data_IF_161870069269
#
_entry.id   IF_161870069269
#
_cell.length_a   1.000
_cell.length_b   1.000
_cell.length_c   1.000
_cell.angle_alpha   90.00
_cell.angle_beta   90.00
_cell.angle_gamma   90.00
#
_symmetry.space_group_name_H-M   'P 1'
#
loop_
_entity.id
_entity.type
_entity.pdbx_description
1 polymer ?
#
# COMPACT_ATOMS: atom_id res chain seq x y z
N UNK A 1 20.79 55.14 -21.92
CA UNK A 1 21.01 54.12 -23.36
C UNK A 1 21.25 52.80 -22.76
N UNK A 2 20.05 51.47 -22.57
CA UNK A 2 20.50 50.31 -22.20
C UNK A 2 21.22 49.49 -21.95
N UNK A 3 21.60 48.77 -21.39
CA UNK A 3 21.68 46.89 -21.21
C UNK A 3 22.34 46.84 -19.50
N UNK A 4 21.93 45.38 -18.70
CA UNK A 4 20.92 44.54 -19.25
C UNK A 4 21.55 43.25 -18.42
N UNK A 5 20.54 42.42 -17.13
CA UNK A 5 20.84 41.88 -16.08
C UNK A 5 21.94 41.05 -17.11
N UNK A 6 22.82 40.85 -16.35
CA UNK A 6 23.10 38.51 -15.96
C UNK A 6 23.92 38.55 -14.63
N UNK A 7 23.32 38.19 -13.53
CA UNK A 7 24.48 37.15 -12.90
C UNK A 7 23.80 36.09 -12.77
N UNK A 8 24.88 35.32 -13.06
CA UNK A 8 24.82 33.87 -13.30
C UNK A 8 24.62 33.32 -12.14
N UNK A 9 24.48 32.98 -11.31
CA UNK A 9 24.53 32.26 -9.99
C UNK A 9 24.50 30.70 -10.63
N UNK A 10 24.93 29.72 -11.10
CA UNK A 10 24.73 28.38 -10.87
C UNK A 10 24.66 28.14 -9.76
N UNK A 11 23.55 27.69 -9.44
CA UNK A 11 23.52 26.94 -7.65
C UNK A 11 22.76 24.77 -8.50
N UNK A 12 24.07 24.33 -7.80
CA UNK A 12 24.21 22.84 -8.03
C UNK A 12 22.87 22.35 -7.10
N UNK A 13 22.20 21.81 -7.65
CA UNK A 13 20.83 21.23 -7.61
C UNK A 13 21.46 20.09 -6.80
N UNK A 14 21.69 19.80 -5.44
CA UNK A 14 22.28 18.49 -5.05
C UNK A 14 20.70 17.96 -5.28
N UNK A 15 20.57 16.97 -5.77
CA UNK A 15 19.55 16.14 -5.94
C UNK A 15 19.64 14.89 -4.59
N UNK A 16 19.58 15.38 -3.36
CA UNK A 16 19.14 14.39 -2.06
C UNK A 16 18.78 13.32 -2.65
N UNK A 17 19.63 12.44 -2.52
CA UNK A 17 19.40 10.43 -2.45
C UNK A 17 17.55 10.62 -2.04
N UNK A 18 16.81 10.23 -2.93
CA UNK A 18 15.74 9.15 -2.90
C UNK A 18 15.72 8.47 -1.51
N UNK A 19 14.84 8.56 -0.31
CA UNK A 19 14.70 7.70 0.54
C UNK A 19 14.29 6.22 0.13
N UNK A 20 14.47 5.56 0.72
CA UNK A 20 14.66 4.04 0.25
C UNK A 20 13.13 4.05 0.65
N UNK A 21 12.53 3.54 -0.45
CA UNK A 21 10.92 2.69 -0.70
C UNK A 21 10.42 1.87 0.87
N UNK A 22 11.80 1.22 1.66
CA UNK A 22 11.41 0.80 2.59
C UNK A 22 10.78 1.08 3.97
N UNK A 23 11.56 2.74 3.96
CA UNK A 23 10.87 3.21 4.98
C UNK A 23 9.04 3.77 4.67
N UNK A 24 9.10 4.09 3.32
CA UNK A 24 7.90 4.93 3.39
C UNK A 24 6.50 3.56 3.13
N UNK A 25 6.98 2.51 3.16
CA UNK A 25 6.29 1.26 3.10
C UNK A 25 5.78 0.61 4.20
N UNK A 26 6.70 0.00 5.03
CA UNK A 26 6.34 0.49 6.62
C UNK A 26 5.10 1.19 7.54
N UNK A 27 5.64 2.60 6.88
CA UNK A 27 4.89 3.95 7.14
C UNK A 27 3.14 3.69 6.85
N UNK A 28 3.08 3.34 5.14
CA UNK A 28 2.25 3.48 4.77
C UNK A 28 1.26 1.91 5.28
N UNK A 29 1.66 0.71 5.31
CA UNK A 29 1.12 -0.04 6.34
C UNK A 29 0.92 0.03 7.69
N UNK A 30 1.72 0.55 8.21
CA UNK A 30 1.16 1.27 9.58
C UNK A 30 -0.51 2.54 9.10
N UNK A 31 -0.30 2.86 8.46
CA UNK A 31 -1.24 4.12 8.09
C UNK A 31 -2.44 3.35 7.83
N UNK A 32 -2.43 2.20 6.75
CA UNK A 32 -3.45 1.36 6.87
C UNK A 32 -4.07 0.50 7.98
N UNK A 33 -3.29 0.40 8.74
CA UNK A 33 -3.83 -0.32 9.99
C UNK A 33 -4.67 0.75 10.95
N UNK A 34 -3.99 1.85 10.99
CA UNK A 34 -4.75 3.29 11.59
C UNK A 34 -6.32 3.26 10.92
N UNK A 35 -6.34 2.86 9.30
CA UNK A 35 -7.85 3.90 8.79
C UNK A 35 -8.13 3.08 8.85
N UNK A 36 -8.00 1.08 9.32
CA UNK A 36 -8.76 0.50 9.41
C UNK A 36 -9.65 0.12 10.13
N UNK A 37 -9.25 1.06 11.64
CA UNK A 37 -9.67 1.64 12.94
C UNK A 37 -10.55 2.66 12.86
N UNK A 38 -10.54 3.73 11.91
CA UNK A 38 -11.00 5.14 11.77
C UNK A 38 -12.48 4.66 10.77
N UNK A 39 -11.86 4.66 9.32
CA UNK A 39 -12.87 4.48 8.35
C UNK A 39 -12.87 3.19 7.56
N UNK A 40 -13.37 1.50 8.42
CA UNK A 40 -13.15 0.77 8.11
C UNK A 40 -13.83 0.42 6.05
N UNK A 41 -15.07 1.24 6.21
CA UNK A 41 -16.32 1.13 4.87
C UNK A 41 -14.91 1.44 3.45
N UNK A 42 -14.15 2.58 3.97
CA UNK A 42 -13.77 3.74 2.49
C UNK A 42 -12.32 2.49 3.03
N UNK A 43 -11.93 2.33 3.41
CA UNK A 43 -10.33 1.71 3.10
C UNK A 43 -10.35 -0.27 3.18
N UNK A 44 -11.22 -1.13 3.69
CA UNK A 44 -11.21 -2.29 4.22
C UNK A 44 -11.05 -2.80 2.15
N UNK A 45 -11.92 -2.50 1.57
CA UNK A 45 -12.33 -3.32 0.28
C UNK A 45 -10.84 -3.02 -0.81
N UNK A 46 -10.23 -2.50 -0.55
CA UNK A 46 -8.72 -2.12 -1.24
C UNK A 46 -7.30 -2.91 -0.64
N UNK A 47 -8.02 -3.78 0.77
CA UNK A 47 -6.61 -4.49 0.78
C UNK A 47 -6.75 -5.64 0.89
N UNK A 48 -5.57 -6.49 0.87
CA UNK A 48 -5.40 -7.74 0.52
C UNK A 48 -4.32 -7.88 1.42
N UNK A 49 -3.94 -9.36 2.02
CA UNK A 49 -3.05 -9.59 2.95
C UNK A 49 -1.71 -9.28 1.97
N UNK A 50 -1.65 -9.94 0.98
CA UNK A 50 -0.54 -9.56 0.19
C UNK A 50 0.09 -7.99 -0.10
N UNK A 51 -0.57 -7.20 0.16
CA UNK A 51 -0.20 -5.73 0.67
C UNK A 51 0.76 -5.71 1.39
N UNK A 52 0.71 -5.81 2.22
CA UNK A 52 1.30 -6.14 3.66
C UNK A 52 3.01 -6.95 3.82
N UNK A 53 4.57 -6.37 3.52
CA UNK A 53 5.45 -6.57 3.66
C UNK A 53 5.80 -7.13 4.53
N UNK A 54 5.66 -6.22 5.18
CA UNK A 54 6.40 -6.53 6.95
C UNK A 54 5.14 -7.57 7.50
N UNK A 55 5.78 -8.11 8.82
CA UNK A 55 5.10 -9.57 9.15
C UNK A 55 3.89 -8.98 10.35
N UNK A 56 4.56 -7.78 11.09
CA UNK A 56 3.59 -7.37 12.51
C UNK A 56 2.40 -6.72 11.84
N UNK A 57 2.67 -5.69 10.63
CA UNK A 57 1.66 -4.91 10.55
C UNK A 57 0.28 -6.25 9.16
N UNK A 58 1.14 -7.04 8.65
CA UNK A 58 0.45 -8.29 8.01
C UNK A 58 -0.56 -8.92 9.38
N UNK A 59 -0.01 -9.23 10.44
CA UNK A 59 -0.57 -10.13 11.11
C UNK A 59 -1.96 -9.58 11.82
N UNK A 60 -1.21 -7.75 12.24
CA UNK A 60 -2.35 -6.84 12.49
C UNK A 60 -3.88 -6.90 11.39
N UNK A 61 -3.52 -6.86 10.08
CA UNK A 61 -4.60 -6.31 9.41
C UNK A 61 -5.27 -8.15 9.36
N UNK A 62 -4.79 -9.53 9.12
CA UNK A 62 -5.61 -10.31 9.51
C UNK A 62 -6.46 -10.56 10.73
N UNK A 63 -5.60 -10.12 11.71
CA UNK A 63 -5.87 -9.98 13.54
C UNK A 63 -7.46 -8.92 13.56
N UNK A 64 -7.27 -7.83 12.52
CA UNK A 64 -8.62 -7.30 12.32
C UNK A 64 -9.63 -7.47 11.80
N UNK A 65 -9.39 -8.42 10.55
CA UNK A 65 -10.00 -9.32 9.76
C UNK A 65 -10.87 -10.22 10.39
N UNK A 66 -10.28 -10.98 11.18
CA UNK A 66 -11.01 -11.98 12.50
C UNK A 66 -11.86 -10.96 13.30
N UNK A 67 -11.19 -10.20 13.50
CA UNK A 67 -12.16 -9.06 14.95
C UNK A 67 -13.25 -9.04 14.07
N UNK A 68 -13.35 -8.47 12.87
CA UNK A 68 -14.28 -7.90 12.15
C UNK A 68 -15.57 -9.16 12.38
N UNK A 69 -15.18 -10.06 12.00
CA UNK A 69 -16.63 -11.55 11.94
C UNK A 69 -17.25 -11.76 13.57
N UNK A 70 -16.83 -10.94 14.45
CA UNK A 70 -17.07 -10.59 15.61
C UNK A 70 -18.42 -9.98 15.82
N UNK A 71 -19.67 -10.04 15.64
CA UNK A 71 -21.04 -9.07 15.83
C UNK A 71 -20.40 -8.24 16.81
N UNK A 72 -20.32 -8.89 18.45
CA UNK A 72 -20.51 -8.08 19.61
C UNK A 72 -19.15 -7.09 20.04
N UNK A 73 -19.58 -6.16 20.57
CA UNK A 73 -18.38 -5.60 21.26
C UNK A 73 -17.60 -4.43 20.03
N UNK A 74 -16.48 -3.78 20.28
CA UNK A 74 -16.06 -2.52 19.35
C UNK A 74 -14.97 -3.58 18.76
N UNK A 75 -14.47 -3.09 17.21
CA UNK A 75 -13.57 -3.76 16.27
C UNK A 75 -12.17 -4.28 17.32
N UNK A 76 -11.72 -2.81 17.60
CA UNK A 76 -10.50 -2.76 18.47
C UNK A 76 -10.84 -3.49 19.91
N UNK A 77 -11.15 -3.84 20.83
CA UNK A 77 -11.45 -4.59 21.78
C UNK A 77 -11.19 -6.50 21.28
N UNK A 78 -11.99 -6.59 20.63
CA UNK A 78 -12.00 -7.83 19.43
C UNK A 78 -10.96 -8.62 19.75
N UNK A 79 -10.18 -7.39 18.65
CA UNK A 79 -8.40 -7.64 17.99
C UNK A 79 -7.88 -7.45 19.61
N UNK A 80 -7.57 -6.75 20.27
CA UNK A 80 -6.86 -7.07 21.16
C UNK A 80 -6.95 -8.08 21.69
N UNK A 81 -7.88 -8.83 22.00
CA UNK A 81 -8.69 -9.98 22.96
C UNK A 81 -7.80 -11.25 22.39
N UNK A 82 -7.45 -11.24 21.15
CA UNK A 82 -6.81 -12.35 20.59
C UNK A 82 -4.70 -11.98 20.07
N UNK A 83 -4.86 -10.64 19.89
CA UNK A 83 -3.61 -10.13 20.07
C UNK A 83 -2.57 -10.81 20.12
N UNK A 84 -1.29 -10.94 19.66
CA UNK A 84 -0.21 -11.15 20.64
C UNK A 84 0.49 -9.60 21.20
N UNK A 85 1.92 -10.12 22.13
CA UNK A 85 1.94 -8.44 22.47
C UNK A 85 2.86 -7.15 21.07
N UNK A 86 3.16 -7.99 20.31
CA UNK A 86 3.84 -7.19 19.45
C UNK A 86 2.55 -6.72 18.53
N UNK A 87 1.63 -7.20 18.21
CA UNK A 87 0.64 -7.14 17.44
C UNK A 87 -0.49 -5.99 18.08
N UNK A 88 -0.38 -6.26 19.56
CA UNK A 88 -1.22 -5.92 20.29
C UNK A 88 -0.78 -3.89 20.66
N UNK A 89 0.96 -4.05 20.99
CA UNK A 89 1.21 -2.86 20.59
C UNK A 89 1.05 -1.72 18.95
N UNK A 90 0.88 -1.88 17.94
CA UNK A 90 0.87 -1.71 16.37
C UNK A 90 -0.68 -1.35 16.91
N UNK A 91 -1.96 -2.13 17.48
CA UNK A 91 -2.96 -1.92 17.32
C UNK A 91 -3.10 -0.73 18.36
N UNK A 92 -2.53 -0.68 19.31
CA UNK A 92 -2.91 0.46 20.78
C UNK A 92 -2.36 1.88 20.16
N UNK A 93 -1.22 1.62 19.25
CA UNK A 93 -0.75 3.14 18.62
C UNK A 93 -1.41 3.51 17.23
N UNK A 94 -2.02 2.40 16.30
CA UNK A 94 -3.24 2.59 15.15
C UNK A 94 -3.89 3.62 15.70
N UNK A 95 -4.61 2.93 16.79
CA UNK A 95 -5.85 3.44 17.61
C UNK A 95 -5.76 4.59 18.08
N UNK A 96 -4.72 5.26 18.31
CA UNK A 96 -4.15 6.91 19.26
C UNK A 96 -3.88 7.81 17.99
N UNK A 97 -3.50 7.41 16.55
CA UNK A 97 -2.59 7.89 15.64
C UNK A 97 -4.02 8.49 15.23
N UNK A 98 -3.54 9.93 14.99
CA UNK A 98 -4.65 10.75 14.40
C UNK A 98 -3.92 10.80 12.97
N UNK A 99 -4.86 10.60 12.08
CA UNK A 99 -4.57 10.60 10.55
C UNK A 99 -4.84 11.05 9.76
N UNK A 100 -4.90 11.98 8.93
CA UNK A 100 -5.54 12.97 7.88
C UNK A 100 -5.55 12.54 6.38
N UNK A 101 -5.54 11.08 5.98
CA UNK A 101 -5.08 11.19 4.95
C UNK A 101 -6.09 10.59 4.26
N UNK A 102 -6.30 10.50 2.84
CA UNK A 102 -7.87 9.89 2.01
C UNK A 102 -7.49 8.57 1.94
N UNK A 103 -8.46 7.80 2.48
CA UNK A 103 -7.77 6.30 2.59
C UNK A 103 -7.66 5.40 0.94
N UNK A 104 -7.99 5.92 0.16
CA UNK A 104 -7.55 5.42 -1.38
C UNK A 104 -6.37 5.73 -1.75
N UNK A 105 -5.99 6.73 -1.60
CA UNK A 105 -4.73 7.31 -1.40
C UNK A 105 -3.27 6.37 -0.96
N UNK A 106 -4.14 5.99 0.60
CA UNK A 106 -2.91 5.15 0.96
C UNK A 106 -2.96 3.98 0.51
N UNK A 107 -3.97 3.25 -0.06
CA UNK A 107 -4.42 1.74 -0.42
C UNK A 107 -3.48 1.47 -1.64
N UNK A 108 -3.92 2.73 -2.94
CA UNK A 108 -3.41 2.82 -4.01
C UNK A 108 -1.63 2.75 -4.06
N UNK A 109 -1.31 3.65 -3.16
CA UNK A 109 0.38 3.53 -2.33
C UNK A 109 0.74 1.89 -2.22
N UNK A 110 0.29 1.29 -1.58
CA UNK A 110 0.34 -0.24 -0.84
C UNK A 110 0.44 -0.94 -2.22
N UNK A 111 -0.75 -0.84 -3.11
CA UNK A 111 -1.12 -1.65 -4.51
C UNK A 111 0.03 -1.39 -5.35
N UNK A 112 0.35 -0.21 -5.48
CA UNK A 112 1.36 -0.02 -6.66
C UNK A 112 3.00 -0.62 -5.81
N UNK A 113 2.88 -0.56 -4.74
CA UNK A 113 4.57 -1.64 -3.82
C UNK A 113 3.65 -3.00 -4.20
N UNK A 114 3.07 -3.23 -3.70
CA UNK A 114 2.59 -4.73 -3.96
C UNK A 114 2.93 -5.21 -5.47
N UNK A 115 2.19 -4.74 -6.53
CA UNK A 115 2.79 -4.79 -8.10
C UNK A 115 3.35 -4.43 -8.43
N UNK A 116 4.77 -3.50 -7.76
CA UNK A 116 6.09 -3.44 -8.39
C UNK A 116 6.89 -4.88 -7.94
N UNK A 117 6.45 -5.24 -6.92
CA UNK A 117 7.69 -6.31 -5.67
C UNK A 117 7.42 -7.47 -6.62
N UNK A 118 5.87 -8.11 -6.95
CA UNK A 118 5.72 -8.96 -7.09
C UNK A 118 6.14 -8.97 -8.92
N UNK A 119 6.06 -7.83 -9.76
CA UNK A 119 6.65 -8.16 -10.72
C UNK A 119 8.03 -8.26 -11.00
N UNK A 120 8.81 -7.12 -9.81
CA UNK A 120 10.29 -7.75 -10.30
C UNK A 120 10.59 -9.12 -9.51
N UNK A 121 9.96 -9.85 -9.12
CA UNK A 121 10.20 -11.53 -8.57
C UNK A 121 9.90 -12.31 -9.85
N UNK A 122 9.00 -11.63 -10.91
CA UNK A 122 8.58 -12.66 -11.97
C UNK A 122 9.66 -12.61 -12.91
N UNK A 123 10.88 -13.17 -12.74
CA UNK A 123 12.02 -13.20 -14.04
C UNK A 123 12.46 -14.36 -14.35
N UNK A 124 12.24 -14.62 -15.50
CA UNK A 124 12.28 -15.65 -16.56
C UNK A 124 10.93 -16.19 -16.67
N UNK A 125 9.64 -15.57 -16.65
CA UNK A 125 8.54 -16.33 -17.34
C UNK A 125 8.72 -16.74 -18.25
N UNK A 126 8.62 -17.86 -18.94
CA UNK A 126 8.57 -18.20 -20.33
C UNK A 126 7.23 -18.29 -21.33
N UNK A 127 6.13 -17.94 -20.52
CA UNK A 127 4.45 -18.29 -20.74
C UNK A 127 4.23 -17.30 -21.46
N UNK A 128 3.67 -16.63 -22.80
CA UNK A 128 3.45 -15.49 -23.23
C UNK A 128 2.41 -15.01 -23.03
N UNK A 129 1.21 -15.55 -22.30
CA UNK A 129 0.23 -15.38 -21.94
C UNK A 129 0.51 -14.34 -20.45
N UNK A 130 1.69 -14.97 -19.53
CA UNK A 130 1.94 -14.03 -17.95
C UNK A 130 2.81 -12.94 -18.58
N UNK A 131 3.69 -13.40 -19.63
CA UNK A 131 4.35 -12.16 -20.03
C UNK A 131 3.45 -10.75 -20.31
N UNK A 132 1.82 -11.21 -21.12
CA UNK A 132 1.45 -10.06 -21.39
C UNK A 132 0.25 -9.25 -20.46
N UNK A 133 0.03 -10.25 -19.67
CA UNK A 133 -0.44 -10.13 -18.46
C UNK A 133 0.51 -9.03 -17.40
N UNK A 134 1.63 -9.21 -17.32
CA UNK A 134 2.78 -8.63 -16.85
C UNK A 134 3.42 -7.21 -17.48
N UNK A 135 2.80 -7.08 -18.58
CA UNK A 135 3.26 -6.14 -19.28
C UNK A 135 1.76 -5.40 -18.92
N UNK A 136 0.65 -5.74 -18.88
CA UNK A 136 -0.34 -4.79 -19.03
C UNK A 136 -0.27 -3.97 -17.49
N UNK A 137 0.12 -5.03 -16.07
CA UNK A 137 0.02 -4.75 -15.05
C UNK A 137 1.09 -3.47 -15.10
N UNK A 138 2.43 -3.29 -15.38
CA UNK A 138 3.20 -2.32 -15.69
C UNK A 138 2.25 -1.01 -16.55
N UNK A 139 1.63 -1.11 -17.33
CA UNK A 139 0.82 -0.31 -18.25
C UNK A 139 -0.35 0.65 -17.33
N UNK A 140 -0.75 -0.10 -16.90
CA UNK A 140 -1.93 0.09 -15.48
C UNK A 140 -0.96 0.98 -14.37
N UNK A 141 -0.02 0.25 -13.58
CA UNK A 141 0.36 1.64 -12.75
C UNK A 141 1.10 2.63 -13.33
N UNK A 142 1.11 2.74 -14.29
CA UNK A 142 1.44 4.32 -15.05
C UNK A 142 0.26 5.08 -14.63
N UNK A 143 -1.07 4.63 -15.05
CA UNK A 143 -1.98 5.50 -15.06
C UNK A 143 -3.09 5.09 -13.72
N UNK A 144 -1.94 4.63 -12.55
CA UNK A 144 -2.83 4.54 -10.74
C UNK A 144 -2.89 5.99 -9.77
N UNK A 145 -2.39 7.01 -10.58
CA UNK A 145 -1.71 8.34 -9.67
C UNK A 145 -3.55 9.28 -10.97
N UNK A 146 -3.72 8.97 -11.81
CA UNK A 146 -4.93 9.33 -13.31
C UNK A 146 -6.13 9.55 -11.76
N UNK A 147 -6.39 11.08 -11.87
CA UNK A 147 -7.50 10.58 -10.82
C UNK A 147 -8.86 10.28 -11.56
N UNK A 148 -9.33 10.30 -12.73
CA UNK A 148 -10.22 9.74 -13.77
C UNK A 148 -10.51 8.22 -13.17
N UNK A 149 -9.39 7.56 -13.63
CA UNK A 149 -8.77 6.07 -13.90
C UNK A 149 -8.62 5.73 -12.74
N UNK A 150 -8.32 6.21 -11.67
CA UNK A 150 -7.18 5.67 -10.74
C UNK A 150 -7.66 4.48 -9.95
N UNK A 151 -9.20 4.62 -9.24
CA UNK A 151 -10.08 3.92 -8.77
C UNK A 151 -10.37 2.54 -9.76
N UNK A 152 -10.54 2.23 -11.15
CA UNK A 152 -10.82 0.97 -12.30
C UNK A 152 -9.44 0.79 -11.94
N UNK A 153 -8.30 1.27 -12.38
CA UNK A 153 -6.89 0.92 -12.53
C UNK A 153 -6.38 -0.11 -10.99
N UNK A 154 -7.14 0.95 -9.98
CA UNK A 154 -7.03 0.09 -8.66
C UNK A 154 -7.22 -1.03 -8.47
N UNK A 155 -8.70 -1.73 -9.50
CA UNK A 155 -9.60 -2.62 -8.88
C UNK A 155 -8.75 -3.71 -9.75
N UNK A 156 -8.07 -3.30 -10.61
CA UNK A 156 -7.84 -4.09 -12.07
C UNK A 156 -6.44 -5.14 -11.54
N UNK A 157 -5.27 -4.04 -10.66
CA UNK A 157 -4.40 -4.26 -9.96
C UNK A 157 -4.08 -5.24 -8.96
N UNK A 158 -5.70 -4.87 -8.14
CA UNK A 158 -6.14 -5.76 -6.87
C UNK A 158 -6.36 -6.95 -7.74
N UNK A 159 -6.97 -7.47 -8.60
CA UNK A 159 -7.31 -8.64 -9.16
C UNK A 159 -6.44 -8.97 -9.71
N UNK A 160 -5.61 -8.33 -10.56
CA UNK A 160 -3.65 -9.13 -10.80
C UNK A 160 -3.10 -9.73 -9.49
N UNK A 161 -3.06 -8.95 -8.36
CA UNK A 161 -2.19 -9.44 -7.52
C UNK A 161 -2.81 -10.63 -6.44
N UNK A 162 -4.47 -10.88 -6.31
CA UNK A 162 -5.18 -11.53 -5.38
C UNK A 162 -4.74 -13.49 -6.71
N UNK A 163 -4.59 -13.02 -7.97
CA UNK A 163 -4.88 -14.12 -8.99
C UNK A 163 -3.27 -14.87 -8.81
N UNK A 164 -2.43 -13.68 -8.40
CA UNK A 164 -0.80 -14.31 -8.11
C UNK A 164 -0.26 -14.56 -6.80
N UNK A 165 -1.11 -13.99 -5.69
CA UNK A 165 -0.69 -14.13 -4.42
C UNK A 165 -1.64 -15.65 -3.89
N UNK A 166 -1.95 -16.13 -4.49
CA UNK A 166 -2.45 -17.34 -4.47
C UNK A 166 -1.83 -18.55 -4.98
N UNK A 167 -1.47 -18.34 -6.08
CA UNK A 167 -0.12 -19.04 -6.68
C UNK A 167 0.91 -19.45 -6.03
N UNK A 168 1.51 -18.67 -5.05
CA UNK A 168 2.82 -18.61 -4.67
C UNK A 168 2.82 -19.25 -3.19
N UNK A 169 1.29 -19.56 -2.44
CA UNK A 169 0.93 -20.32 -1.33
C UNK A 169 0.43 -21.78 -1.56
N UNK A 170 0.89 -22.78 -2.68
CA UNK A 170 0.51 -23.94 -3.18
C UNK A 170 1.94 -24.86 -3.34
#
# INVERSE_FOLDING_TARGET
MTRLAERRSTQPVVAAPAPRASGDSDSAEFIAIALLLQTWDAIAPWLIEDLFYSEIPRRAFLNLARAAEIEQGSLLNNALASADPEVRELLERAAVADIDIDPPSVAFSLIAVGVRRTLSQRTGIVDPAEILEDRSARLELEKLDDPKTGFVTAESLLRWLGIRGTTTRG
#
